data_IF_372865463218
#
_entry.id   IF_372865463218
#
_cell.length_a   1.000
_cell.length_b   1.000
_cell.length_c   1.000
_cell.angle_alpha   90.00
_cell.angle_beta   90.00
_cell.angle_gamma   90.00
#
_symmetry.space_group_name_H-M   'P 1'
#
loop_
_entity.id
_entity.type
_entity.pdbx_description
1 polymer ?
#
# COMPACT_ATOMS: atom_id res chain seq x y z
N UNK A 1 7.79 3.01 14.03
CA UNK A 1 8.32 4.30 14.42
C UNK A 1 9.42 4.58 14.67
N UNK A 2 10.06 3.63 15.40
CA UNK A 2 11.61 3.34 16.22
C UNK A 2 12.87 2.85 15.39
N UNK A 3 12.71 2.63 14.28
CA UNK A 3 12.81 2.13 12.71
C UNK A 3 13.57 3.45 11.81
N UNK A 4 12.76 4.50 11.80
CA UNK A 4 12.86 5.98 11.48
C UNK A 4 14.36 6.79 12.35
N UNK A 5 13.60 6.59 13.27
CA UNK A 5 14.64 7.28 14.53
C UNK A 5 15.96 6.63 14.65
N UNK A 6 16.14 5.39 15.03
CA UNK A 6 16.89 4.76 15.01
C UNK A 6 18.45 5.06 13.77
N UNK A 7 18.06 5.52 12.10
CA UNK A 7 18.62 5.72 11.35
C UNK A 7 18.47 6.97 11.19
N UNK A 8 18.22 7.76 12.26
CA UNK A 8 18.21 9.38 12.13
C UNK A 8 17.61 9.98 10.80
N UNK A 9 16.44 9.18 10.11
CA UNK A 9 15.78 9.47 8.96
C UNK A 9 14.69 10.71 9.43
N UNK A 10 14.99 11.57 8.87
CA UNK A 10 14.17 12.85 8.88
C UNK A 10 12.30 12.73 9.03
N UNK A 11 11.46 12.68 9.56
CA UNK A 11 9.96 12.52 9.76
C UNK A 11 9.24 13.62 8.82
N UNK A 12 9.89 14.88 8.77
CA UNK A 12 9.01 15.95 7.70
C UNK A 12 8.84 14.73 6.80
N UNK A 13 7.61 15.06 6.90
CA UNK A 13 6.67 14.29 4.99
C UNK A 13 6.41 12.85 5.37
N UNK A 14 6.46 12.02 6.55
CA UNK A 14 6.23 11.04 7.09
C UNK A 14 4.69 10.90 7.38
N UNK A 15 3.78 10.41 7.10
CA UNK A 15 2.55 10.51 8.01
C UNK A 15 2.13 9.00 7.70
N UNK A 16 1.48 8.78 8.95
CA UNK A 16 1.75 7.36 9.03
C UNK A 16 -0.74 7.08 9.50
N UNK A 17 -0.42 6.25 8.57
CA UNK A 17 -2.06 6.42 8.33
C UNK A 17 -2.80 4.80 8.74
N UNK A 18 -3.36 4.24 9.78
CA UNK A 18 -4.16 3.43 10.11
C UNK A 18 -4.79 2.30 8.68
N UNK A 19 -3.79 1.41 7.98
CA UNK A 19 -4.81 0.29 7.20
C UNK A 19 -6.20 0.00 7.36
N UNK A 20 -6.51 -0.21 8.45
CA UNK A 20 -8.13 -0.47 9.04
C UNK A 20 -8.86 0.44 8.31
N UNK A 21 -8.60 1.72 8.84
CA UNK A 21 -9.35 2.68 7.99
C UNK A 21 -9.36 2.99 6.95
N UNK A 22 -8.36 2.29 5.58
CA UNK A 22 -8.98 2.49 4.67
C UNK A 22 -9.56 1.11 4.10
N UNK A 23 -9.81 -0.05 4.80
CA UNK A 23 -10.55 -0.97 4.42
C UNK A 23 -12.02 -0.55 5.22
N UNK A 24 -11.90 0.23 6.06
CA UNK A 24 -13.47 0.44 6.31
C UNK A 24 -13.56 1.60 5.32
N UNK A 25 -13.21 2.19 5.14
CA UNK A 25 -13.71 3.27 3.89
C UNK A 25 -14.03 2.41 2.26
N UNK A 26 -13.20 1.49 1.91
CA UNK A 26 -13.52 0.60 0.78
C UNK A 26 -14.59 -0.23 1.21
N UNK A 27 -14.51 -0.66 2.37
CA UNK A 27 -16.30 -1.62 2.56
C UNK A 27 -17.46 -0.43 2.84
N UNK A 28 -17.47 0.91 2.94
CA UNK A 28 -18.79 1.53 3.30
C UNK A 28 -18.83 1.93 1.92
N UNK A 29 -17.82 2.68 1.12
CA UNK A 29 -18.42 3.26 0.22
C UNK A 29 -17.61 2.79 -1.14
N UNK A 30 -16.93 1.90 -0.92
CA UNK A 30 -16.15 1.53 -2.49
C UNK A 30 -15.08 2.61 -2.44
N UNK A 31 -14.83 2.61 -4.07
CA UNK A 31 -13.58 3.54 -4.30
C UNK A 31 -13.66 4.74 -4.62
N UNK A 32 -15.35 5.22 -3.66
CA UNK A 32 -15.36 6.78 -3.65
C UNK A 32 -14.39 7.16 -2.46
N UNK A 33 -15.16 6.35 -1.13
CA UNK A 33 -14.65 5.85 -0.36
C UNK A 33 -13.03 6.46 -0.02
N UNK A 34 -12.18 4.94 -0.81
CA UNK A 34 -10.45 5.35 -0.61
C UNK A 34 -10.41 6.37 -1.19
N UNK A 35 -10.95 6.80 -2.41
CA UNK A 35 -10.32 8.67 -3.35
C UNK A 35 -10.54 9.56 -2.21
N UNK A 36 -12.06 9.65 -1.66
CA UNK A 36 -11.88 10.94 -0.94
C UNK A 36 -10.91 10.92 0.50
N UNK A 37 -10.58 9.64 1.07
CA UNK A 37 -9.58 9.29 1.82
C UNK A 37 -8.01 9.77 1.10
N UNK A 38 -7.45 9.55 0.00
CA UNK A 38 -6.21 9.62 -0.37
C UNK A 38 -6.63 10.68 -0.99
N UNK A 39 -7.54 12.17 -1.26
CA UNK A 39 -7.78 13.12 -1.20
C UNK A 39 -7.64 14.08 0.08
N UNK A 40 -8.27 13.39 0.66
CA UNK A 40 -7.66 14.25 2.03
C UNK A 40 -6.24 14.26 2.51
N UNK A 41 -5.86 13.59 2.70
CA UNK A 41 -3.91 13.14 2.85
C UNK A 41 -3.21 13.98 1.72
N UNK A 42 -3.58 13.82 0.52
CA UNK A 42 -3.05 14.91 -0.46
C UNK A 42 -3.21 16.30 -0.37
N UNK A 43 -4.05 16.75 0.11
CA UNK A 43 -4.45 17.93 0.57
C UNK A 43 -3.04 18.35 1.81
N UNK A 44 -3.10 17.69 2.56
CA UNK A 44 -1.55 17.68 3.22
C UNK A 44 -0.38 17.96 2.70
N UNK A 45 0.01 17.13 1.39
CA UNK A 45 1.01 17.07 0.85
C UNK A 45 1.12 18.59 -0.22
N UNK A 46 -0.04 18.70 -0.66
CA UNK A 46 0.04 20.08 -1.18
C UNK A 46 0.01 21.06 -0.69
N UNK A 47 -0.45 21.43 1.01
CA UNK A 47 0.19 22.85 1.67
C UNK A 47 1.64 22.64 2.14
N UNK A 48 1.60 21.13 2.38
CA UNK A 48 3.15 21.10 2.82
C UNK A 48 4.33 21.41 1.49
N UNK A 49 3.98 22.03 0.40
CA UNK A 49 4.74 22.06 -1.09
C UNK A 49 5.48 20.85 -1.30
N UNK A 50 4.84 19.60 -1.10
CA UNK A 50 5.46 18.23 -2.04
C UNK A 50 4.79 18.32 -3.38
N UNK A 51 5.80 17.29 -3.81
CA UNK A 51 5.68 17.29 -5.23
C UNK A 51 4.49 16.20 -5.50
N UNK A 52 4.07 15.27 -4.15
CA UNK A 52 3.45 13.96 -4.31
C UNK A 52 3.97 13.17 -3.45
N UNK A 53 3.00 12.27 -3.05
CA UNK A 53 3.21 11.27 -1.93
C UNK A 53 3.67 10.11 -2.42
N UNK A 54 4.13 9.19 -1.88
CA UNK A 54 4.47 7.75 -1.87
C UNK A 54 3.79 7.08 -0.75
N UNK A 55 2.55 6.18 -1.07
CA UNK A 55 1.73 5.24 0.12
C UNK A 55 2.51 4.06 0.16
N UNK A 56 3.17 3.57 1.21
CA UNK A 56 3.57 2.48 1.45
C UNK A 56 3.26 1.71 2.22
N UNK A 57 2.36 0.94 1.77
CA UNK A 57 1.69 -0.59 2.47
C UNK A 57 2.86 -1.79 2.61
N UNK A 58 2.29 -2.52 3.70
CA UNK A 58 2.96 -3.90 4.23
C UNK A 58 1.76 -4.59 4.28
N UNK A 59 1.30 -5.61 2.84
CA UNK A 59 -0.16 -6.43 3.18
C UNK A 59 0.37 -7.18 4.64
N UNK A 60 1.49 -8.29 4.73
CA UNK A 60 1.04 -8.68 5.66
C UNK A 60 0.48 -8.21 7.26
N UNK A 61 0.97 -6.95 7.73
CA UNK A 61 0.42 -6.20 8.71
C UNK A 61 -1.13 -6.03 8.41
N UNK A 62 -1.77 -5.43 6.97
CA UNK A 62 -2.65 -5.07 6.68
C UNK A 62 -4.02 -6.56 6.57
N UNK A 63 -3.08 -7.29 6.16
CA UNK A 63 -3.86 -9.05 6.57
C UNK A 63 -4.06 -9.02 7.76
N UNK A 64 -3.41 -9.12 8.82
CA UNK A 64 -3.24 -9.27 10.24
C UNK A 64 -4.33 -8.57 11.33
N UNK A 65 -4.59 -6.96 10.85
CA UNK A 65 -5.21 -6.01 11.27
C UNK A 65 -6.68 -6.81 10.60
N UNK A 66 -6.55 -7.30 9.61
CA UNK A 66 -8.55 -7.27 8.69
C UNK A 66 -8.19 -8.75 7.99
N UNK A 67 -8.03 -9.09 6.92
CA UNK A 67 -8.14 -10.21 6.54
C UNK A 67 -7.89 -10.25 5.05
N UNK A 68 -7.42 -11.03 4.32
CA UNK A 68 -7.04 -11.46 3.62
C UNK A 68 -7.87 -11.37 2.01
N UNK A 69 -9.14 -11.27 2.75
CA UNK A 69 -10.45 -11.24 1.37
C UNK A 69 -10.63 -9.80 1.19
N UNK A 70 -10.36 -8.69 2.40
CA UNK A 70 -10.51 -7.29 2.70
C UNK A 70 -8.99 -6.79 2.39
N UNK A 71 -7.69 -7.36 2.29
CA UNK A 71 -6.82 -6.91 1.88
C UNK A 71 -7.09 -6.70 0.29
N UNK A 72 -7.71 -7.81 -0.53
CA UNK A 72 -7.65 -7.96 -1.94
C UNK A 72 -8.20 -6.90 -2.60
N UNK A 73 -9.34 -6.57 -2.23
CA UNK A 73 -10.45 -5.58 -2.48
C UNK A 73 -9.95 -4.68 -2.55
N UNK A 74 -9.12 -4.21 -1.21
CA UNK A 74 -8.66 -2.59 -1.14
C UNK A 74 -6.95 -2.63 -2.21
N UNK A 75 -6.72 -3.30 -2.54
CA UNK A 75 -5.42 -3.48 -3.25
C UNK A 75 -5.88 -3.30 -5.23
N UNK A 76 -7.05 -3.86 -5.11
CA UNK A 76 -7.82 -3.63 -6.94
C UNK A 76 -8.11 -2.39 -6.65
N UNK A 77 -8.65 -1.68 -5.38
CA UNK A 77 -9.47 -0.44 -5.53
C UNK A 77 -8.40 0.90 -5.48
N UNK A 78 -7.07 0.39 -4.58
CA UNK A 78 -6.18 1.74 -4.53
C UNK A 78 -5.72 1.84 -5.67
N UNK A 79 -5.51 0.58 -6.63
CA UNK A 79 -4.46 0.62 -8.12
C UNK A 79 -5.28 1.47 -8.78
N UNK A 80 -6.87 1.68 -8.76
CA UNK A 80 -7.41 2.35 -9.78
C UNK A 80 -7.33 3.81 -9.09
N UNK A 81 -7.31 4.28 -7.53
CA UNK A 81 -7.58 5.38 -7.56
C UNK A 81 -6.31 5.84 -7.45
N UNK A 82 -5.47 5.40 -7.30
CA UNK A 82 -4.21 5.87 -7.76
C UNK A 82 -3.43 6.07 -9.44
N UNK A 83 -4.65 5.83 -10.43
CA UNK A 83 -4.23 6.15 -11.65
C UNK A 83 -4.65 7.93 -11.69
N UNK A 84 -3.50 8.11 -12.58
CA UNK A 84 -3.50 9.48 -13.02
C UNK A 84 -3.44 11.09 -11.80
N UNK A 85 -3.43 10.96 -10.58
CA UNK A 85 -2.99 11.46 -9.67
C UNK A 85 -1.26 11.55 -9.66
N UNK A 86 -0.56 12.49 -8.47
CA UNK A 86 0.60 12.94 -8.37
C UNK A 86 1.36 11.64 -7.00
N UNK A 87 0.70 10.47 -7.47
CA UNK A 87 1.09 9.53 -5.86
C UNK A 87 1.48 8.06 -6.50
N UNK A 88 2.70 7.39 -5.74
CA UNK A 88 2.73 6.47 -6.08
C UNK A 88 2.32 5.09 -5.04
N UNK A 89 2.34 4.09 -5.28
CA UNK A 89 2.10 2.70 -4.71
C UNK A 89 3.18 1.91 -4.54
N UNK A 90 3.76 1.43 -2.78
CA UNK A 90 4.61 0.87 -3.09
C UNK A 90 4.40 -0.27 -1.66
N UNK A 91 4.09 -1.44 -2.30
CA UNK A 91 3.87 -2.97 -1.23
C UNK A 91 4.77 -3.56 -1.24
N UNK A 92 5.24 -4.10 0.17
CA UNK A 92 6.24 -4.74 1.07
C UNK A 92 5.81 -5.80 1.47
N UNK A 93 5.83 -7.17 0.44
CA UNK A 93 5.61 -8.72 0.81
C UNK A 93 6.53 -8.85 1.77
N UNK A 94 5.73 -10.03 2.24
CA UNK A 94 6.83 -10.67 3.16
C UNK A 94 7.06 -11.87 2.70
N UNK A 95 8.38 -11.97 1.99
CA UNK A 95 8.87 -13.12 1.52
C UNK A 95 8.88 -14.46 2.66
N UNK A 96 9.43 -13.98 3.76
CA UNK A 96 9.68 -15.11 4.65
C UNK A 96 8.96 -15.57 4.98
N UNK A 97 7.56 -15.06 5.37
CA UNK A 97 6.11 -15.68 5.54
C UNK A 97 5.56 -16.77 4.28
N UNK A 98 5.58 -16.14 3.08
CA UNK A 98 5.21 -16.81 1.60
C UNK A 98 6.66 -18.14 1.70
N UNK A 99 7.29 -18.15 1.88
CA UNK A 99 8.87 -18.95 1.89
C UNK A 99 8.12 -20.22 2.56
N UNK A 100 7.40 -19.98 3.95
CA UNK A 100 8.07 -20.59 5.05
C UNK A 100 6.84 -21.10 6.22
N UNK A 101 5.78 -20.63 5.95
CA UNK A 101 4.49 -20.81 6.50
C UNK A 101 3.24 -20.01 5.44
N UNK A 102 3.25 -19.90 5.02
CA UNK A 102 2.29 -19.53 3.95
C UNK A 102 1.34 -18.81 4.68
N UNK A 103 1.28 -18.70 6.29
CA UNK A 103 -0.24 -18.30 6.99
C UNK A 103 -0.72 -16.75 6.24
N UNK A 104 -0.10 -15.80 6.27
CA UNK A 104 -0.84 -14.42 5.99
C UNK A 104 -0.15 -14.26 4.21
N UNK A 105 1.20 -14.50 3.71
CA UNK A 105 1.15 -14.68 2.27
C UNK A 105 1.16 -16.13 1.58
N UNK A 106 0.01 -16.22 0.93
CA UNK A 106 0.05 -17.52 0.63
C UNK A 106 -0.08 -17.20 -1.02
N UNK A 107 0.34 -18.40 -2.17
CA UNK A 107 -0.01 -18.62 -2.90
C UNK A 107 -0.87 -17.39 -4.28
N UNK A 108 -2.60 -17.61 -3.09
CA UNK A 108 -3.31 -16.89 -3.72
C UNK A 108 -3.36 -15.45 -3.59
N UNK A 109 -2.77 -14.98 -2.63
CA UNK A 109 -2.65 -13.56 -2.29
C UNK A 109 -1.48 -12.72 -2.99
N UNK A 110 0.11 -13.69 -3.30
CA UNK A 110 0.33 -13.10 -4.10
C UNK A 110 0.35 -13.28 -5.85
N UNK A 111 0.04 -13.94 -6.58
CA UNK A 111 -0.98 -14.43 -7.48
C UNK A 111 -1.94 -13.10 -7.85
N UNK A 112 -2.91 -12.89 -7.04
CA UNK A 112 -3.79 -11.34 -6.78
C UNK A 112 -2.68 -10.41 -6.74
N UNK A 113 -2.15 -10.47 -6.06
CA UNK A 113 -1.50 -9.10 -6.00
C UNK A 113 -0.45 -8.91 -7.37
N UNK A 114 -0.23 -9.86 -8.13
CA UNK A 114 0.80 -9.49 -8.99
C UNK A 114 -0.23 -8.95 -10.06
N UNK A 115 -1.37 -9.14 -10.45
CA UNK A 115 -2.42 -8.20 -11.19
C UNK A 115 -2.50 -6.61 -10.96
N UNK A 116 -2.45 -6.79 -9.75
CA UNK A 116 -3.05 -4.89 -9.36
C UNK A 116 -1.31 -4.19 -9.65
N UNK A 117 -0.18 -4.99 -9.74
CA UNK A 117 1.08 -4.06 -9.59
C UNK A 117 1.29 -3.85 -11.20
N UNK A 118 2.37 -3.13 -11.24
CA UNK A 118 3.19 -2.68 -12.45
C UNK A 118 4.11 -3.23 -12.55
N UNK A 119 4.86 -3.49 -11.38
CA UNK A 119 6.16 -3.23 -11.44
C UNK A 119 6.68 -4.37 -10.01
N UNK A 120 7.77 -4.90 -10.52
CA UNK A 120 8.69 -5.67 -9.28
C UNK A 120 9.50 -4.91 -9.30
N UNK A 121 10.13 -4.84 -7.84
CA UNK A 121 11.50 -4.00 -7.34
C UNK A 121 12.33 -5.44 -7.02
N UNK A 122 13.33 -5.64 -6.93
CA UNK A 122 14.23 -6.66 -6.83
C UNK A 122 15.98 -6.28 -7.40
N UNK A 123 16.15 -6.73 -6.80
CA UNK A 123 18.34 -6.56 -6.63
C UNK A 123 17.99 -5.23 -7.11
N UNK A 124 17.70 -3.86 -6.71
CA UNK A 124 17.96 -2.93 -6.75
C UNK A 124 17.69 -2.25 -8.09
N UNK A 125 16.73 -3.13 -8.84
CA UNK A 125 16.28 -3.43 -10.38
C UNK A 125 14.72 -3.31 -10.37
N UNK A 126 14.28 -2.45 -10.99
CA UNK A 126 12.71 -2.47 -11.26
C UNK A 126 12.54 -2.93 -12.70
N UNK A 127 11.79 -4.37 -12.84
CA UNK A 127 10.99 -4.88 -13.45
C UNK A 127 9.53 -4.49 -14.07
N UNK A 128 9.05 -4.55 -14.98
CA UNK A 128 7.56 -4.47 -15.52
C UNK A 128 7.23 -5.61 -15.46
N UNK A 129 5.96 -5.81 -14.55
CA UNK A 129 5.23 -6.67 -15.19
C UNK A 129 4.66 -7.24 -16.46
N UNK A 130 4.95 -8.17 -17.14
CA UNK A 130 4.37 -8.92 -18.46
C UNK A 130 3.07 -9.88 -17.47
N UNK A 131 1.73 -9.58 -17.70
CA UNK A 131 0.83 -10.41 -17.53
C UNK A 131 0.03 -11.49 -18.19
#
# INVERSE_FOLDING_TARGET
>A
MELLDFHGINRTGVIHFPVKNMVIANNTNGIDGVRQLISSLLKEVESNRFRGARVIGQPSYAIGETSKEDFLKLEEVLTEVLIGINVSGLCLYDAFDYIHNGEIMDEKIMMESLKTHSHLLYDNSLFKIQL
#
